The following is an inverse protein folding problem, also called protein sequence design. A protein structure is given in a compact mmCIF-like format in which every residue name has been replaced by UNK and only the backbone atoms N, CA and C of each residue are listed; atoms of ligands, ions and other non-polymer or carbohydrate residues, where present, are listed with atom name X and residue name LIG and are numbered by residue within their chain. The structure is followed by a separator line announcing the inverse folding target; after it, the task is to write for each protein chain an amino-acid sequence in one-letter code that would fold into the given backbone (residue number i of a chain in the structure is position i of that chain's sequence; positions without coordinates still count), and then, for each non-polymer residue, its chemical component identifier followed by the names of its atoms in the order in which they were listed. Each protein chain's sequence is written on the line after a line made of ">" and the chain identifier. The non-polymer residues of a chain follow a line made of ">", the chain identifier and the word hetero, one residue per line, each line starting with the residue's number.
data_IF_964410037063
#
_entry.id   IF_964410037063
#
_cell.length_a   1.000
_cell.length_b   1.000
_cell.length_c   1.000
_cell.angle_alpha   90.00
_cell.angle_beta   90.00
_cell.angle_gamma   90.00
#
_symmetry.space_group_name_H-M   'P 1'
#
loop_
_entity.id
_entity.type
_entity.pdbx_description
1 polymer ?
#
# COMPACT_ATOMS: atom_id res chain seq x y z
N UNK A 1 -4.54 -8.70 -2.42
CA UNK A 1 -5.39 -10.40 -2.84
C UNK A 1 -5.64 -10.10 -4.81
N UNK A 2 -5.74 -11.15 -5.00
CA UNK A 2 -5.84 -11.42 -6.48
C UNK A 2 -7.62 -11.07 -6.71
N UNK A 3 -8.28 -10.94 -5.82
CA UNK A 3 -9.61 -11.15 -6.31
C UNK A 3 -9.98 -10.06 -5.31
N UNK A 4 -11.43 -9.67 -5.33
CA UNK A 4 -12.42 -9.27 -4.04
C UNK A 4 -12.33 -10.29 -2.90
N UNK A 5 -12.82 -9.84 -1.81
CA UNK A 5 -12.71 -11.02 -0.66
C UNK A 5 -14.16 -11.61 -1.16
N UNK A 6 -14.17 -13.34 -0.84
CA UNK A 6 -14.88 -13.89 -1.30
C UNK A 6 -16.47 -14.35 0.01
N UNK A 7 -17.52 -14.80 0.01
CA UNK A 7 -18.16 -14.86 1.15
C UNK A 7 -17.64 -16.28 1.96
N UNK A 8 -16.73 -17.14 1.36
CA UNK A 8 -16.68 -18.25 2.16
C UNK A 8 -15.06 -17.60 2.73
N UNK A 9 -14.52 -16.80 2.44
CA UNK A 9 -13.34 -16.01 3.47
C UNK A 9 -14.06 -15.16 4.54
N UNK A 10 -15.08 -14.23 3.97
CA UNK A 10 -15.45 -13.57 5.01
C UNK A 10 -16.34 -14.54 6.31
N UNK A 11 -16.83 -16.00 5.44
CA UNK A 11 -17.56 -16.85 6.67
C UNK A 11 -16.11 -17.33 7.55
N UNK A 12 -15.58 -17.64 6.97
CA UNK A 12 -14.54 -18.09 7.74
C UNK A 12 -13.90 -17.28 8.72
N UNK A 13 -14.08 -15.67 8.94
CA UNK A 13 -13.71 -14.49 9.03
C UNK A 13 -14.62 -14.73 10.66
N UNK A 14 -15.59 -14.34 9.87
CA UNK A 14 -16.85 -14.60 11.56
C UNK A 14 -16.72 -15.16 12.68
N UNK A 15 -17.00 -16.79 11.89
CA UNK A 15 -16.25 -18.01 12.99
C UNK A 15 -15.21 -18.44 13.49
N UNK A 16 -14.62 -16.73 13.67
CA UNK A 16 -13.35 -16.65 14.80
C UNK A 16 -13.85 -15.72 15.73
N UNK A 17 -14.67 -14.74 15.53
CA UNK A 17 -15.38 -14.10 16.46
C UNK A 17 -15.95 -14.47 17.68
N UNK A 18 -15.95 -13.77 18.85
CA UNK A 18 -16.94 -13.63 19.89
C UNK A 18 -18.49 -13.52 18.97
N UNK A 19 -19.53 -13.99 19.50
CA UNK A 19 -20.96 -13.88 19.15
C UNK A 19 -21.14 -12.25 19.64
N UNK A 20 -20.45 -11.64 20.27
CA UNK A 20 -21.11 -9.77 20.14
C UNK A 20 -20.41 -9.39 19.02
N UNK A 21 -18.77 -9.80 18.49
CA UNK A 21 -18.33 -9.40 17.26
C UNK A 21 -19.26 -10.13 16.18
N UNK A 22 -19.33 -10.91 16.21
CA UNK A 22 -20.18 -11.37 14.82
C UNK A 22 -21.25 -10.74 14.99
N UNK A 23 -22.41 -10.66 15.58
CA UNK A 23 -23.71 -10.01 15.62
C UNK A 23 -23.16 -8.62 15.38
N UNK A 24 -21.99 -7.86 15.42
CA UNK A 24 -21.84 -6.78 14.55
C UNK A 24 -21.35 -6.75 13.51
N UNK A 25 -20.78 -7.92 12.86
CA UNK A 25 -19.69 -7.60 12.00
C UNK A 25 -20.83 -8.68 10.32
N UNK A 26 -21.57 -9.22 11.13
CA UNK A 26 -22.61 -10.33 9.97
C UNK A 26 -23.24 -9.32 9.34
N UNK A 27 -23.39 -9.83 8.21
CA UNK A 27 -24.90 -9.29 7.09
C UNK A 27 -25.15 -10.64 6.94
N UNK A 28 -26.34 -10.64 6.90
CA UNK A 28 -27.72 -12.03 6.77
C UNK A 28 -28.94 -12.08 5.99
N UNK A 29 -28.60 -10.59 5.09
CA UNK A 29 -29.83 -10.13 4.63
C UNK A 29 -29.63 -10.60 2.82
N UNK A 30 -30.40 -11.61 2.56
CA UNK A 30 -30.69 -11.76 1.88
C UNK A 30 -30.83 -11.44 0.48
N UNK A 31 -30.56 -11.43 -0.86
CA UNK A 31 -30.55 -10.70 -2.03
C UNK A 31 -29.41 -10.52 -2.23
N UNK A 32 -29.12 -10.11 -3.86
CA UNK A 32 -28.11 -9.89 -4.27
C UNK A 32 -26.82 -11.14 -4.29
N UNK A 33 -27.26 -11.91 -4.47
CA UNK A 33 -26.23 -13.01 -4.47
C UNK A 33 -26.11 -13.24 -2.70
N UNK A 34 -25.98 -12.93 -2.09
CA UNK A 34 -25.70 -12.79 -0.91
C UNK A 34 -26.75 -13.94 -0.07
N UNK A 35 -25.12 -14.70 0.42
CA UNK A 35 -25.70 -16.44 1.21
C UNK A 35 -25.20 -16.73 2.29
N UNK A 36 -24.47 -16.12 3.36
CA UNK A 36 -23.92 -15.54 4.29
C UNK A 36 -25.45 -15.49 5.60
N UNK A 37 -25.53 -16.77 6.08
CA UNK A 37 -26.38 -16.75 7.30
C UNK A 37 -26.05 -17.79 8.24
N UNK A 38 -26.62 -17.35 9.67
CA UNK A 38 -26.30 -18.28 10.60
C UNK A 38 -26.91 -19.96 10.62
N UNK A 39 -26.32 -20.75 10.95
CA UNK A 39 -26.85 -22.28 10.93
C UNK A 39 -25.83 -22.73 12.30
N UNK A 40 -27.02 -23.06 13.25
CA UNK A 40 -27.12 -23.42 14.57
C UNK A 40 -25.39 -22.59 15.41
N UNK A 41 -25.64 -21.73 15.52
CA UNK A 41 -24.44 -21.01 16.00
C UNK A 41 -23.05 -20.55 15.37
N UNK A 42 -23.25 -20.94 14.32
CA UNK A 42 -21.93 -20.41 13.21
C UNK A 42 -22.37 -20.19 12.16
N UNK A 43 -21.48 -19.25 11.41
CA UNK A 43 -21.91 -18.37 10.09
C UNK A 43 -21.46 -19.66 8.64
N UNK A 44 -22.48 -20.14 7.88
CA UNK A 44 -22.06 -20.15 6.48
C UNK A 44 -22.80 -19.69 5.48
N UNK A 45 -22.28 -20.06 4.03
CA UNK A 45 -22.89 -19.51 2.93
C UNK A 45 -23.11 -20.28 2.16
N UNK A 46 -24.15 -20.23 1.18
CA UNK A 46 -24.72 -21.22 -0.12
C UNK A 46 -23.81 -20.59 -1.22
N UNK A 47 -23.16 -19.36 -1.38
CA UNK A 47 -22.32 -19.17 -2.62
C UNK A 47 -21.14 -18.92 -2.40
N UNK A 48 -20.38 -19.88 -1.59
CA UNK A 48 -19.00 -19.53 -1.13
C UNK A 48 -17.51 -18.76 -2.11
N UNK A 49 -18.34 -19.08 -3.33
CA UNK A 49 -17.27 -18.48 -4.40
C UNK A 49 -17.43 -17.00 -4.85
N UNK A 50 -18.46 -16.76 -4.65
CA UNK A 50 -19.06 -15.09 -5.00
C UNK A 50 -18.29 -14.36 -4.14
N UNK A 51 -18.22 -13.38 -4.62
CA UNK A 51 -17.64 -12.11 -3.87
C UNK A 51 -18.58 -11.75 -2.49
N UNK A 52 -17.75 -11.29 -2.04
CA UNK A 52 -18.64 -11.05 -0.09
C UNK A 52 -19.17 -9.44 -0.50
N UNK A 53 -20.44 -8.94 -0.74
CA UNK A 53 -21.18 -8.05 -0.82
C UNK A 53 -21.58 -7.70 0.35
N UNK A 54 -21.88 -6.36 0.92
CA UNK A 54 -22.73 -6.42 2.02
C UNK A 54 -21.91 -5.68 3.57
N UNK A 55 -20.83 -5.31 2.47
CA UNK A 55 -19.57 -5.21 3.17
C UNK A 55 -19.47 -3.34 3.77
N UNK A 56 -19.58 -2.82 4.97
CA UNK A 56 -19.56 -1.80 5.18
C UNK A 56 -17.34 -1.34 5.33
N UNK A 57 -17.21 0.04 5.70
CA UNK A 57 -15.94 0.21 5.28
C UNK A 57 -15.30 -0.49 6.80
N UNK A 58 -15.90 -0.14 7.92
CA UNK A 58 -15.68 -1.11 8.84
C UNK A 58 -15.69 -2.62 9.17
N UNK A 59 -16.59 -3.53 8.37
CA UNK A 59 -16.32 -4.94 8.08
C UNK A 59 -14.91 -4.84 7.47
N UNK A 60 -14.61 -4.60 6.41
CA UNK A 60 -13.83 -4.29 5.53
C UNK A 60 -12.40 -4.12 6.67
N UNK A 61 -12.60 -3.38 7.18
CA UNK A 61 -11.18 -3.10 7.84
C UNK A 61 -11.15 -4.18 9.15
N UNK A 62 -11.94 -4.53 9.80
CA UNK A 62 -12.38 -5.67 10.78
C UNK A 62 -11.33 -6.96 10.00
N UNK A 63 -11.87 -6.84 8.78
CA UNK A 63 -11.00 -8.48 7.96
C UNK A 63 -10.02 -8.52 7.77
N UNK A 64 -9.39 -7.15 7.03
CA UNK A 64 -8.28 -7.11 6.97
C UNK A 64 -7.22 -6.66 8.24
N UNK A 65 -7.99 -6.64 9.60
CA UNK A 65 -7.19 -6.58 10.03
C UNK A 65 -6.71 -7.96 10.71
N UNK A 66 -7.56 -8.51 10.94
CA UNK A 66 -7.78 -9.87 11.40
C UNK A 66 -6.62 -11.19 10.58
N UNK A 67 -7.34 -10.73 9.05
CA UNK A 67 -5.77 -11.19 7.96
C UNK A 67 -4.55 -11.20 7.97
N UNK A 68 -4.15 -9.92 8.91
CA UNK A 68 -3.05 -8.80 8.67
C UNK A 68 -2.49 -8.10 7.57
N UNK A 69 -3.97 -7.99 6.35
CA UNK A 69 -3.80 -7.44 5.56
C UNK A 69 -3.90 -5.62 6.13
N UNK A 70 -4.16 -4.95 4.92
CA UNK A 70 -4.19 -3.57 4.78
C UNK A 70 -5.38 -3.22 3.67
N UNK A 71 -5.82 -2.18 3.99
CA UNK A 71 -6.50 -1.28 3.13
C UNK A 71 -5.59 -0.48 2.22
N UNK A 72 -6.22 -1.17 0.76
CA UNK A 72 -5.67 -0.82 -0.79
C UNK A 72 -6.24 1.05 -0.85
N UNK A 73 -5.13 1.88 -1.36
CA UNK A 73 -5.00 2.84 -1.69
C UNK A 73 -6.00 3.13 -2.78
N UNK A 74 -6.48 3.68 -3.30
CA UNK A 74 -6.98 4.21 -4.71
C UNK A 74 -6.11 4.29 -5.76
N UNK A 75 -4.45 4.81 -5.43
CA UNK A 75 -3.18 4.75 -6.15
C UNK A 75 -3.06 3.41 -6.23
N UNK A 76 -2.83 2.35 -5.16
CA UNK A 76 -2.28 1.29 -5.20
C UNK A 76 -3.82 0.29 -6.44
N UNK A 77 -4.69 0.59 -6.51
CA UNK A 77 -5.62 0.44 -7.37
C UNK A 77 -5.48 0.75 -8.80
N UNK A 78 -5.14 1.93 -8.97
CA UNK A 78 -5.00 2.27 -10.07
C UNK A 78 -3.69 1.90 -11.64
N UNK A 79 -2.62 1.53 -10.12
CA UNK A 79 -1.48 0.72 -10.39
C UNK A 79 -1.69 -0.83 -10.56
N UNK A 80 -2.48 -1.35 -9.89
CA UNK A 80 -2.86 -3.05 -9.63
C UNK A 80 -3.54 -3.09 -11.04
N UNK A 81 -4.50 -2.18 -11.55
CA UNK A 81 -5.16 -2.49 -13.19
C UNK A 81 -3.92 -1.83 -14.16
N UNK A 82 -3.53 -0.80 -14.00
CA UNK A 82 -2.91 -0.57 -15.62
C UNK A 82 -0.88 -1.11 -15.07
N UNK A 83 -0.41 -1.24 -14.24
CA UNK A 83 1.09 -1.75 -14.20
C UNK A 83 1.45 -0.75 -14.53
N UNK A 84 2.55 -0.53 -15.20
CA UNK A 84 3.50 0.16 -15.65
C UNK A 84 2.80 1.01 -17.04
N UNK A 85 1.91 0.59 -17.41
CA UNK A 85 1.39 1.10 -18.66
C UNK A 85 1.11 2.65 -18.46
N UNK A 86 0.71 3.48 -19.39
CA UNK A 86 0.26 5.24 -19.38
C UNK A 86 -1.29 4.76 -19.52
N UNK A 87 -2.07 6.04 -18.88
CA UNK A 87 -3.40 5.89 -19.05
C UNK A 87 -3.81 6.03 -20.23
N UNK A 88 -4.60 5.40 -20.79
CA UNK A 88 -5.98 4.98 -22.17
C UNK A 88 -7.12 5.95 -21.34
N UNK A 89 -7.56 6.97 -22.01
CA UNK A 89 -8.42 7.59 -22.12
C UNK A 89 -10.17 5.84 -21.94
N UNK A 90 -10.96 6.92 -20.95
CA UNK A 90 -12.09 5.59 -20.94
C UNK A 90 -11.55 4.22 -20.66
N UNK A 91 -10.37 3.56 -20.61
CA UNK A 91 -10.20 2.21 -20.67
C UNK A 91 -10.50 1.60 -19.03
N UNK A 92 -11.13 0.49 -19.05
CA UNK A 92 -10.82 -0.63 -18.05
C UNK A 92 -9.88 -1.24 -17.48
N UNK A 93 -9.99 -2.33 -16.66
CA UNK A 93 -8.91 -3.12 -16.28
C UNK A 93 -7.53 -3.35 -16.81
N UNK A 94 -8.28 -4.04 -17.99
CA UNK A 94 -7.53 -4.25 -19.11
C UNK A 94 -6.70 -3.67 -19.91
N UNK A 95 -6.86 -2.56 -19.94
CA UNK A 95 -6.17 -1.27 -20.81
C UNK A 95 -6.69 -0.95 -22.03
N UNK A 96 -8.18 -1.08 -22.47
CA UNK A 96 -8.77 -0.88 -23.22
C UNK A 96 -10.24 -0.64 -23.34
N UNK A 97 -11.13 0.12 -23.99
CA UNK A 97 -12.48 0.48 -24.07
C UNK A 97 -12.98 -0.64 -24.68
N UNK A 98 -13.05 -1.57 -25.09
CA UNK A 98 -13.81 -2.57 -24.95
C UNK A 98 -14.86 -3.76 -24.16
N UNK A 99 -15.54 -2.71 -23.80
CA UNK A 99 -16.45 -3.41 -22.84
C UNK A 99 -17.53 -4.21 -23.28
N UNK A 100 -17.46 -5.69 -22.34
CA UNK A 100 -18.26 -6.52 -23.04
C UNK A 100 -19.58 -7.13 -21.86
N UNK A 101 -20.81 -7.30 -21.90
CA UNK A 101 -21.53 -7.56 -21.03
C UNK A 101 -21.68 -9.05 -20.60
N UNK A 102 -21.91 -9.90 -19.80
CA UNK A 102 -22.36 -11.09 -19.59
C UNK A 102 -23.16 -11.65 -20.25
N UNK A 103 -24.12 -10.52 -20.61
CA UNK A 103 -25.57 -10.94 -20.99
C UNK A 103 -26.67 -10.97 -20.29
N UNK A 104 -26.99 -12.68 -21.20
CA UNK A 104 -28.41 -13.07 -20.01
C UNK A 104 -27.65 -14.14 -19.60
N UNK A 105 -28.86 -14.52 -18.39
CA UNK A 105 -28.52 -15.67 -17.53
C UNK A 105 -28.31 -16.82 -18.15
N UNK A 106 -28.59 -17.04 -19.31
CA UNK A 106 -28.50 -18.25 -19.94
C UNK A 106 -26.92 -18.33 -20.54
N UNK A 107 -26.17 -17.07 -20.04
CA UNK A 107 -24.88 -17.09 -20.31
C UNK A 107 -23.70 -17.88 -19.08
N UNK A 108 -24.45 -17.89 -18.14
CA UNK A 108 -24.13 -18.43 -17.01
C UNK A 108 -24.45 -19.96 -16.83
N UNK A 109 -23.44 -20.60 -15.95
CA UNK A 109 -23.58 -22.03 -15.69
C UNK A 109 -23.42 -22.07 -14.17
N UNK A 110 -23.57 -23.16 -13.34
CA UNK A 110 -23.30 -23.56 -12.41
C UNK A 110 -23.68 -22.22 -11.14
N UNK A 111 -24.24 -21.32 -10.86
CA UNK A 111 -24.47 -20.41 -10.69
C UNK A 111 -24.07 -20.51 -8.65
N UNK A 112 -22.78 -19.94 -8.27
CA UNK A 112 -22.82 -20.09 -6.49
C UNK A 112 -21.80 -20.97 -6.18
N UNK A 113 -21.03 -22.19 -7.18
CA UNK A 113 -20.33 -23.11 -6.84
C UNK A 113 -19.32 -22.66 -8.01
N UNK A 114 -17.93 -23.70 -7.14
CA UNK A 114 -16.60 -23.60 -7.75
C UNK A 114 -16.52 -23.59 -9.01
N UNK A 115 -17.61 -24.29 -9.92
CA UNK A 115 -17.12 -24.03 -11.31
C UNK A 115 -18.39 -23.44 -11.83
N UNK A 116 -18.89 -22.19 -10.81
CA UNK A 116 -19.41 -21.17 -11.68
C UNK A 116 -19.06 -20.64 -13.31
N UNK A 117 -19.08 -20.26 -14.41
CA UNK A 117 -18.54 -20.19 -15.88
C UNK A 117 -19.80 -19.17 -16.21
N UNK A 118 -19.13 -18.35 -17.14
CA UNK A 118 -19.93 -17.38 -18.08
C UNK A 118 -19.37 -17.24 -18.95
N UNK A 119 -20.38 -17.70 -20.56
CA UNK A 119 -19.53 -18.07 -22.02
C UNK A 119 -19.49 -16.94 -22.66
N UNK A 120 -19.41 -15.76 -21.42
CA UNK A 120 -19.28 -14.35 -22.64
C UNK A 120 -18.98 -13.29 -21.68
N UNK A 121 -18.30 -11.83 -21.90
CA UNK A 121 -18.23 -10.52 -21.47
C UNK A 121 -16.87 -10.99 -20.74
N UNK A 122 -16.05 -9.45 -20.18
CA UNK A 122 -15.15 -9.57 -19.42
C UNK A 122 -15.47 -8.38 -17.81
N UNK A 123 -16.59 -8.41 -17.64
CA UNK A 123 -17.60 -7.26 -16.65
C UNK A 123 -18.36 -7.69 -16.07
N UNK A 124 -18.96 -8.03 -14.60
CA UNK A 124 -20.29 -8.14 -14.83
C UNK A 124 -20.66 -6.38 -13.94
N UNK A 125 -21.68 -6.35 -14.86
CA UNK A 125 -22.25 -4.52 -14.65
C UNK A 125 -24.03 -4.46 -15.71
N UNK A 126 -24.78 -3.43 -15.25
CA UNK A 126 -25.96 -3.15 -15.81
C UNK A 126 -27.14 -3.69 -15.33
N UNK A 127 -26.48 -4.87 -13.94
CA UNK A 127 -28.21 -4.88 -13.10
C UNK A 127 -28.61 -6.01 -13.87
N UNK A 128 -28.21 -6.99 -14.84
CA UNK A 128 -28.50 -8.09 -15.82
C UNK A 128 -27.93 -8.95 -15.77
N UNK A 129 -28.25 -10.22 -14.55
CA UNK A 129 -27.98 -11.41 -14.44
C UNK A 129 -25.75 -11.28 -13.72
N UNK A 130 -25.75 -12.34 -13.21
CA UNK A 130 -26.66 -13.19 -12.05
C UNK A 130 -27.42 -12.80 -11.43
N UNK A 131 -27.56 -11.37 -11.26
CA UNK A 131 -29.04 -10.57 -9.89
C UNK A 131 -27.98 -9.79 -8.81
N UNK A 132 -26.39 -10.02 -8.89
CA UNK A 132 -25.21 -10.05 -8.09
C UNK A 132 -24.22 -9.95 -8.56
N UNK A 133 -23.05 -9.79 -7.81
CA UNK A 133 -21.88 -10.10 -8.08
C UNK A 133 -21.72 -11.54 -8.19
N UNK A 134 -20.96 -11.94 -9.28
CA UNK A 134 -20.28 -13.13 -10.11
C UNK A 134 -18.97 -14.04 -8.53
N UNK A 135 -18.99 -15.02 -9.29
CA UNK A 135 -18.14 -15.75 -8.28
C UNK A 135 -16.63 -15.03 -8.94
N UNK A 136 -15.62 -15.05 -7.81
CA UNK A 136 -14.10 -13.84 -8.26
C UNK A 136 -13.65 -14.99 -9.22
N UNK A 137 -12.77 -14.52 -10.06
CA UNK A 137 -12.28 -15.27 -11.18
C UNK A 137 -13.25 -15.69 -12.17
N UNK A 138 -14.52 -14.63 -12.55
CA UNK A 138 -15.48 -15.64 -12.98
C UNK A 138 -15.30 -15.37 -14.89
N UNK A 139 -14.33 -14.71 -15.35
CA UNK A 139 -13.83 -14.18 -17.07
C UNK A 139 -12.73 -15.18 -16.82
N UNK A 140 -11.49 -15.84 -16.14
CA UNK A 140 -10.31 -16.34 -15.65
C UNK A 140 -10.38 -17.73 -16.32
N UNK A 141 -9.71 -18.01 -17.58
CA UNK A 141 -10.21 -19.64 -17.90
C UNK A 141 -9.27 -19.86 -18.64
N UNK A 142 -9.21 -21.09 -18.97
CA UNK A 142 -7.49 -21.86 -19.65
C UNK A 142 -7.28 -21.10 -20.81
N UNK A 143 -6.51 -20.26 -21.57
CA UNK A 143 -6.53 -20.06 -22.75
C UNK A 143 -7.16 -17.59 -22.73
N UNK A 144 -7.42 -17.73 -21.26
CA UNK A 144 -8.13 -16.56 -21.64
C UNK A 144 -6.90 -15.05 -21.61
N UNK A 145 -7.48 -14.50 -22.34
CA UNK A 145 -6.21 -13.08 -22.49
C UNK A 145 -6.62 -12.24 -21.65
N UNK A 146 -5.53 -11.18 -21.29
CA UNK A 146 -5.81 -10.18 -20.23
C UNK A 146 -7.13 -9.39 -20.02
N UNK A 147 -7.45 -8.89 -20.97
CA UNK A 147 -9.12 -8.71 -21.67
C UNK A 147 -10.01 -9.70 -21.87
N UNK A 148 -9.81 -10.51 -22.15
CA UNK A 148 -11.07 -11.58 -21.89
C UNK A 148 -11.27 -11.99 -20.59
N UNK A 149 -10.14 -12.06 -19.60
CA UNK A 149 -10.63 -12.34 -17.97
C UNK A 149 -10.99 -11.00 -17.39
N UNK A 150 -11.04 -9.79 -18.30
CA UNK A 150 -11.06 -8.97 -17.27
C UNK A 150 -9.83 -8.61 -16.25
N UNK A 151 -8.54 -8.69 -16.67
CA UNK A 151 -8.20 -8.49 -15.62
C UNK A 151 -7.11 -7.16 -16.27
N UNK A 152 -6.22 -6.86 -14.31
CA UNK A 152 -5.23 -5.62 -14.77
C UNK A 152 -4.19 -6.62 -15.24
N UNK A 153 -2.78 -5.95 -15.05
CA UNK A 153 -1.86 -6.20 -15.95
C UNK A 153 -0.87 -7.09 -14.96
N UNK A 154 -1.19 -6.75 -13.58
CA UNK A 154 -0.30 -8.09 -12.61
C UNK A 154 -1.50 -9.12 -12.54
N UNK A 155 -2.68 -9.46 -13.24
CA UNK A 155 -3.43 -10.59 -13.02
C UNK A 155 -4.27 -10.17 -11.91
N UNK A 156 -4.53 -9.22 -11.50
CA UNK A 156 -5.24 -8.73 -10.65
C UNK A 156 -6.96 -8.71 -11.16
N UNK A 157 -7.86 -9.29 -10.93
CA UNK A 157 -9.03 -9.56 -11.19
C UNK A 157 -10.13 -8.61 -10.86
N UNK A 158 -11.43 -8.54 -11.66
CA UNK A 158 -12.66 -7.67 -11.58
C UNK A 158 -12.07 -6.21 -10.98
N UNK A 159 -11.31 -5.39 -11.30
CA UNK A 159 -10.94 -4.01 -11.00
C UNK A 159 -11.93 -3.40 -12.11
N UNK A 160 -12.64 -3.93 -12.92
CA UNK A 160 -13.69 -2.80 -13.45
C UNK A 160 -15.20 -3.78 -13.15
N UNK A 161 -16.37 -3.17 -12.57
CA UNK A 161 -17.06 -4.07 -12.05
C UNK A 161 -17.75 -5.01 -10.96
N UNK A 162 -18.49 -6.01 -10.83
CA UNK A 162 -18.36 -6.57 -10.01
C UNK A 162 -19.11 -6.02 -8.86
N UNK A 163 -18.34 -5.34 -7.54
CA UNK A 163 -18.53 -4.65 -6.77
C UNK A 163 -17.70 -3.21 -6.52
N UNK A 164 -18.15 -2.47 -6.11
CA UNK A 164 -17.19 -1.58 -5.47
C UNK A 164 -16.33 -1.97 -4.34
N UNK A 165 -14.99 -1.47 -4.86
CA UNK A 165 -14.32 -1.85 -3.96
C UNK A 165 -13.93 -0.31 -2.99
N UNK A 166 -14.21 -0.82 -1.41
CA UNK A 166 -13.44 -0.11 -0.76
C UNK A 166 -12.04 0.20 -0.22
N UNK A 167 -11.56 1.87 -0.53
CA UNK A 167 -10.31 1.95 -1.13
C UNK A 167 -10.11 2.98 0.40
N UNK A 168 -8.72 3.79 0.54
CA UNK A 168 -8.13 4.56 1.13
C UNK A 168 -7.95 5.64 -0.09
N UNK A 169 -8.73 6.92 0.63
CA UNK A 169 -8.70 7.70 -0.59
C UNK A 169 -7.35 8.91 -0.29
N UNK A 170 -6.75 9.63 -1.42
CA UNK A 170 -6.24 10.54 -1.84
C UNK A 170 -6.53 12.03 -1.53
N UNK A 171 -8.28 11.67 -1.70
CA UNK A 171 -9.26 13.41 -1.89
C UNK A 171 -8.80 14.42 -1.30
N UNK A 172 -8.68 13.56 0.18
CA UNK A 172 -9.18 14.09 1.75
C UNK A 172 -7.81 14.10 2.67
N UNK A 173 -8.00 14.64 4.22
CA UNK A 173 -6.97 14.80 4.66
C UNK A 173 -7.00 13.07 5.47
N UNK A 174 -7.98 12.77 6.04
CA UNK A 174 -7.38 11.19 6.79
C UNK A 174 -6.93 10.26 5.92
N UNK A 175 -7.70 10.05 4.47
CA UNK A 175 -6.89 9.38 3.80
C UNK A 175 -5.36 9.41 3.11
N UNK A 176 -5.07 10.79 3.42
CA UNK A 176 -3.62 11.36 3.09
C UNK A 176 -2.94 10.96 4.51
N UNK A 177 -3.55 11.22 5.46
CA UNK A 177 -2.51 10.68 6.94
C UNK A 177 -2.72 9.03 6.79
N UNK A 178 -2.98 7.98 6.34
CA UNK A 178 -3.14 6.81 5.86
C UNK A 178 -1.58 6.86 5.65
N UNK A 179 -0.92 5.29 6.56
CA UNK A 179 0.54 5.13 6.35
C UNK A 179 0.41 3.43 5.68
N UNK A 180 -0.04 2.69 5.33
CA UNK A 180 -0.05 1.87 4.95
C UNK A 180 0.34 0.38 5.95
N UNK A 181 0.57 0.82 7.85
CA UNK A 181 0.63 -0.35 8.12
C UNK A 181 -0.20 -2.22 8.03
N UNK A 182 0.20 -3.17 8.19
CA UNK A 182 -0.56 -4.08 7.89
C UNK A 182 -1.20 -4.40 9.45
N UNK A 183 -2.66 -4.99 9.13
CA UNK A 183 -3.03 -5.67 10.56
C UNK A 183 -2.46 -6.26 11.39
N UNK A 184 -2.86 -6.43 12.81
CA UNK A 184 -1.73 -6.81 13.79
C UNK A 184 -2.43 -8.89 14.24
N UNK A 185 -4.05 -8.56 13.13
CA UNK A 185 -4.30 -9.91 13.76
C UNK A 185 -5.63 -9.79 15.00
N UNK A 186 -5.09 -8.51 15.77
CA UNK A 186 -6.18 -8.11 16.91
C UNK A 186 -7.36 -7.45 16.39
N UNK A 187 -8.37 -7.62 17.52
CA UNK A 187 -9.53 -6.82 16.77
C UNK A 187 -10.30 -5.99 18.31
N UNK A 188 -10.48 -5.12 18.11
CA UNK A 188 -11.42 -4.20 19.32
C UNK A 188 -12.84 -4.59 19.51
N UNK A 189 -13.35 -4.10 20.32
CA UNK A 189 -14.50 -4.33 21.02
C UNK A 189 -15.48 -4.19 19.74
N UNK A 190 -16.30 -4.93 20.26
CA UNK A 190 -17.11 -5.10 18.33
C UNK A 190 -17.01 -5.54 17.39
N UNK A 191 -15.87 -6.11 17.62
CA UNK A 191 -14.70 -7.17 16.62
C UNK A 191 -14.49 -6.03 15.13
N UNK A 192 -13.93 -4.10 15.79
CA UNK A 192 -13.43 -3.69 14.88
C UNK A 192 -12.00 -3.52 14.55
N UNK A 193 -11.44 -3.37 13.46
CA UNK A 193 -10.10 -3.08 13.84
C UNK A 193 -9.47 -1.84 14.56
N UNK A 194 -8.08 -2.64 15.21
CA UNK A 194 -7.92 -1.54 15.93
C UNK A 194 -6.49 -0.77 15.91
N UNK A 195 -5.90 -0.41 14.30
CA UNK A 195 -4.95 -0.34 13.80
C UNK A 195 -5.17 1.43 13.49
N UNK A 196 -4.85 2.01 14.37
CA UNK A 196 -4.63 3.75 14.41
C UNK A 196 -4.59 3.92 13.90
N UNK A 197 -3.37 4.17 12.76
CA UNK A 197 -3.26 4.71 11.23
C UNK A 197 -4.33 4.69 10.09
N UNK A 198 -5.24 3.70 10.57
CA UNK A 198 -6.14 3.32 9.29
C UNK A 198 -7.57 4.83 9.59
N UNK A 199 -8.26 4.79 8.17
CA UNK A 199 -9.27 5.50 7.89
C UNK A 199 -10.07 5.24 8.78
N UNK A 200 -11.32 6.32 9.74
CA UNK A 200 -11.96 6.07 10.42
C UNK A 200 -12.23 5.56 12.01
N UNK A 201 -10.48 5.46 12.34
CA UNK A 201 -10.37 5.31 13.82
C UNK A 201 -10.72 6.34 14.72
N UNK A 202 -11.87 5.99 15.37
CA UNK A 202 -12.31 6.49 16.46
C UNK A 202 -12.58 6.19 17.81
N UNK A 203 -12.14 6.44 18.85
CA UNK A 203 -12.62 5.72 20.18
C UNK A 203 -11.96 4.22 20.14
N UNK A 204 -10.94 3.91 20.64
CA UNK A 204 -9.95 2.65 20.15
C UNK A 204 -10.26 1.52 19.29
N UNK A 205 -10.72 2.14 18.10
CA UNK A 205 -11.54 1.09 16.90
C UNK A 205 -12.05 1.98 15.68
N UNK A 206 -11.68 1.05 14.77
CA UNK A 206 -12.35 2.30 13.23
C UNK A 206 -13.84 1.86 13.35
N UNK A 207 -14.46 2.67 13.70
CA UNK A 207 -15.82 2.95 13.60
C UNK A 207 -16.56 3.88 12.33
N UNK A 208 -15.60 4.40 12.17
CA UNK A 208 -15.79 5.80 11.21
C UNK A 208 -15.77 4.78 9.62
N UNK A 209 -16.00 6.15 9.01
CA UNK A 209 -15.02 5.82 7.41
C UNK A 209 -14.81 7.17 6.36
N UNK A 210 -14.16 8.21 7.68
CA UNK A 210 -13.40 9.19 7.29
C UNK A 210 -12.22 8.83 6.47
N UNK A 211 -11.90 9.47 5.16
CA UNK A 211 -10.67 8.87 4.75
C UNK A 211 -10.79 7.85 3.89
N UNK A 212 -11.69 6.79 3.81
CA UNK A 212 -12.51 6.10 2.53
C UNK A 212 -12.62 6.25 1.58
N UNK A 213 -13.07 5.53 0.64
CA UNK A 213 -13.67 5.82 -0.50
C UNK A 213 -14.05 4.61 -1.62
N UNK A 214 -14.70 4.86 -2.91
CA UNK A 214 -14.74 3.61 -3.53
C UNK A 214 -13.89 3.80 -5.20
N UNK A 215 -13.76 2.37 -5.31
CA UNK A 215 -13.16 2.44 -6.84
C UNK A 215 -13.55 0.87 -7.70
N UNK A 216 -14.01 1.20 -9.19
CA UNK A 216 -13.94 -0.13 -9.88
C UNK A 216 -15.76 -0.42 -10.73
N UNK A 217 -16.50 0.51 -10.37
CA UNK A 217 -17.80 0.36 -10.59
C UNK A 217 -18.35 -1.03 -9.91
N UNK A 218 -20.07 -1.28 -9.91
CA UNK A 218 -20.18 -2.37 -9.39
C UNK A 218 -21.54 -3.05 -10.20
N UNK A 219 -21.68 -4.39 -9.99
CA UNK A 219 -22.88 -5.39 -10.74
C UNK A 219 -24.38 -4.65 -11.91
N UNK A 220 -24.57 -3.40 -11.08
CA UNK A 220 -25.65 -2.34 -11.10
C UNK A 220 -25.12 -0.84 -11.94
N UNK A 221 -23.85 -0.66 -12.61
CA UNK A 221 -23.14 0.35 -12.93
C UNK A 221 -23.48 0.28 -14.33
N UNK A 222 -24.02 1.36 -14.78
CA UNK A 222 -24.57 1.11 -16.13
C UNK A 222 -23.10 1.27 -17.56
N UNK A 223 -22.00 0.32 -16.96
CA UNK A 223 -21.05 0.53 -18.00
C UNK A 223 -20.20 2.42 -17.78
N UNK A 224 -19.50 2.71 -18.92
CA UNK A 224 -19.04 3.72 -19.12
C UNK A 224 -17.86 3.95 -17.81
N UNK A 225 -18.55 5.37 -17.50
CA UNK A 225 -17.29 6.01 -16.32
C UNK A 225 -17.27 5.36 -14.94
N UNK A 226 -18.21 4.72 -14.90
CA UNK A 226 -18.30 4.08 -13.12
C UNK A 226 -17.08 3.24 -13.15
N UNK A 227 -16.72 2.30 -14.17
CA UNK A 227 -15.78 1.44 -14.66
C UNK A 227 -14.59 1.56 -14.48
N UNK A 228 -14.56 2.96 -15.39
CA UNK A 228 -13.07 3.26 -16.12
C UNK A 228 -12.19 3.46 -14.91
N UNK A 229 -10.95 2.72 -15.77
CA UNK A 229 -9.91 2.50 -14.58
C UNK A 229 -9.52 4.00 -13.58
N UNK A 230 -9.64 4.89 -14.21
CA UNK A 230 -9.16 6.44 -13.10
C UNK A 230 -10.46 7.19 -12.71
N UNK A 231 -11.83 6.31 -12.79
CA UNK A 231 -13.06 7.21 -12.30
C UNK A 231 -13.04 6.96 -10.92
N UNK A 232 -13.25 8.07 -10.25
CA UNK A 232 -13.09 9.06 -8.84
C UNK A 232 -14.57 9.65 -8.36
N UNK A 233 -15.64 9.48 -9.13
CA UNK A 233 -16.42 10.59 -8.55
C UNK A 233 -17.03 9.67 -6.91
N UNK A 234 -16.72 8.66 -6.39
CA UNK A 234 -16.80 8.10 -5.51
C UNK A 234 -15.55 7.97 -4.60
N UNK A 235 -14.63 8.58 -5.32
CA UNK A 235 -13.23 8.08 -4.51
C UNK A 235 -12.59 8.65 -3.20
N UNK A 236 -13.78 10.00 -2.71
CA UNK A 236 -14.14 9.94 -1.72
C UNK A 236 -15.26 10.05 -0.54
N UNK A 237 -16.10 9.46 -1.27
CA UNK A 237 -17.12 9.18 -0.46
C UNK A 237 -17.37 8.68 0.79
N UNK A 238 -16.93 8.88 2.33
CA UNK A 238 -17.12 8.58 3.03
C UNK A 238 -18.57 7.88 3.05
N UNK A 239 -18.95 6.51 3.87
CA UNK A 239 -20.03 5.89 4.41
C UNK A 239 -19.65 4.74 5.08
N UNK A 240 -20.39 4.51 6.12
CA UNK A 240 -20.37 3.80 7.16
C UNK A 240 -21.76 2.63 6.89
N UNK A 241 -22.46 2.90 6.20
CA UNK A 241 -23.82 1.51 5.80
C UNK A 241 -23.11 0.57 4.97
N UNK A 242 -23.41 -0.41 4.88
CA UNK A 242 -23.73 -1.67 4.17
C UNK A 242 -24.65 -1.76 3.02
N UNK A 243 -23.97 -2.34 1.56
CA UNK A 243 -25.11 -1.98 0.44
C UNK A 243 -24.75 -3.28 0.00
N UNK A 244 -25.50 -4.01 -0.95
CA UNK A 244 -25.29 -5.01 -2.03
C UNK A 244 -23.85 -4.56 -3.19
N UNK A 245 -24.13 -3.59 -3.40
CA UNK A 245 -23.15 -3.34 -4.27
C UNK A 245 -21.66 -3.15 -3.65
N UNK A 246 -21.03 -2.70 -2.04
CA UNK A 246 -19.91 -3.22 -1.51
C UNK A 246 -18.94 -4.38 -1.22
N UNK A 247 -17.94 -4.29 -1.20
CA UNK A 247 -17.42 -5.23 -1.77
C UNK A 247 -15.83 -4.51 -0.55
N UNK A 248 -15.13 -5.11 -0.93
CA UNK A 248 -13.48 -5.12 -0.32
C UNK A 248 -12.22 -6.08 -0.99
N UNK A 249 -10.82 -5.75 -0.83
CA UNK A 249 -10.10 -6.38 -1.42
C UNK A 249 -8.69 -5.30 -0.15
N UNK A 250 -7.95 -6.87 0.20
CA UNK A 250 -6.91 -6.21 1.05
C UNK A 250 -5.76 -6.16 0.15
N UNK A 251 -4.57 -5.73 0.64
CA UNK A 251 -3.49 -5.86 0.00
C UNK A 251 -2.62 -6.28 1.22
N UNK A 252 -1.28 -6.76 0.71
CA UNK A 252 -0.06 -6.56 1.58
C UNK A 252 1.51 -5.87 0.82
N UNK A 253 2.16 -5.29 1.53
CA UNK A 253 3.37 -4.49 1.18
C UNK A 253 4.52 -5.57 1.68
N UNK A 254 5.37 -5.46 1.08
CA UNK A 254 6.99 -5.84 1.70
C UNK A 254 6.43 -5.21 3.12
N UNK A 255 7.16 -6.08 4.32
CA UNK A 255 6.62 -5.80 5.45
C UNK A 255 7.66 -4.47 6.02
N UNK A 256 7.22 -3.57 5.57
CA UNK A 256 7.61 -2.58 6.06
C UNK A 256 7.25 -2.04 7.90
N UNK A 257 7.34 -2.56 8.89
CA UNK A 257 7.08 -3.08 10.09
C UNK A 257 6.57 -1.39 10.63
N UNK A 258 6.73 -0.83 10.16
CA UNK A 258 6.80 1.12 10.33
C UNK A 258 8.24 1.28 10.99
N UNK A 259 9.06 0.48 11.07
CA UNK A 259 10.64 0.87 11.26
C UNK A 259 11.38 1.37 10.18
N UNK A 260 12.02 2.31 10.06
CA UNK A 260 12.68 2.64 9.19
C UNK A 260 14.45 2.46 9.63
N UNK A 261 15.27 1.68 8.88
CA UNK A 261 16.76 1.93 8.89
C UNK A 261 17.85 2.34 8.27
N UNK A 262 18.65 3.55 9.36
CA UNK A 262 19.40 4.41 9.01
C UNK A 262 20.93 4.27 8.70
N UNK A 263 21.13 3.94 7.63
CA UNK A 263 22.27 3.17 7.12
C UNK A 263 23.72 4.19 7.04
N UNK A 264 24.44 4.11 7.26
CA UNK A 264 26.19 4.94 7.10
C UNK A 264 26.93 4.16 6.39
N UNK A 265 27.31 4.73 4.80
CA UNK A 265 28.21 4.17 4.20
C UNK A 265 29.78 5.32 4.18
N UNK A 266 30.62 4.92 5.13
CA UNK A 266 31.75 5.84 4.85
C UNK A 266 32.89 5.16 3.76
N UNK A 267 33.14 6.53 3.46
CA UNK A 267 34.41 6.84 2.02
C UNK A 267 35.56 7.43 3.07
N UNK A 268 36.77 6.95 2.89
CA UNK A 268 37.65 7.04 3.64
C UNK A 268 38.25 6.90 4.92
N UNK A 269 38.66 7.29 5.91
CA UNK A 269 38.98 6.70 6.77
C UNK A 269 38.45 7.86 8.21
N UNK A 270 37.29 7.37 8.86
CA UNK A 270 36.80 7.85 9.91
C UNK A 270 35.88 7.02 10.40
N UNK A 271 34.70 7.50 11.03
CA UNK A 271 33.72 6.77 12.00
C UNK A 271 32.41 8.00 12.09
N UNK A 272 31.68 7.39 12.21
CA UNK A 272 29.83 8.06 12.49
C UNK A 272 29.55 7.43 13.85
N UNK A 273 28.54 8.44 14.64
CA UNK A 273 28.01 8.11 15.89
C UNK A 273 26.64 8.26 15.26
N UNK A 274 25.37 7.80 15.91
CA UNK A 274 23.86 8.05 15.31
C UNK A 274 23.64 8.06 16.86
N UNK A 275 22.58 9.23 16.94
CA UNK A 275 22.39 9.59 18.35
C UNK A 275 20.57 9.76 18.25
N UNK A 276 19.43 8.99 18.71
CA UNK A 276 19.81 7.54 18.81
C UNK A 276 20.29 6.69 18.23
N UNK A 277 20.98 5.26 18.68
CA UNK A 277 21.97 4.38 17.84
C UNK A 277 20.58 3.30 18.15
N UNK A 278 19.37 2.87 17.02
CA UNK A 278 18.65 2.17 17.41
C UNK A 278 18.58 0.72 16.07
N UNK A 279 18.79 -0.02 16.43
CA UNK A 279 18.28 -1.18 14.43
C UNK A 279 17.55 -0.42 13.76
N UNK A 280 16.14 -0.10 14.02
CA UNK A 280 15.42 1.03 13.99
C UNK A 280 14.94 2.07 14.00
N UNK A 281 14.39 2.70 13.18
CA UNK A 281 13.37 4.13 13.93
C UNK A 281 12.21 4.43 13.14
N UNK A 282 11.30 4.69 14.09
CA UNK A 282 9.96 5.12 13.90
C UNK A 282 9.68 6.06 12.58
N UNK A 283 8.70 6.40 11.82
CA UNK A 283 8.48 7.95 11.31
C UNK A 283 8.72 9.04 11.59
N UNK A 284 9.53 10.00 11.51
CA UNK A 284 9.37 11.29 11.80
C UNK A 284 10.35 11.41 13.01
N UNK A 285 10.84 10.04 13.49
CA UNK A 285 12.02 10.12 14.34
C UNK A 285 13.36 10.96 14.03
N UNK A 286 13.86 11.67 14.83
CA UNK A 286 15.34 12.62 14.86
C UNK A 286 16.90 11.68 14.59
N UNK A 287 17.35 11.75 13.69
CA UNK A 287 18.43 11.46 14.31
C UNK A 287 19.86 11.67 14.31
N UNK A 288 21.00 12.38 15.48
CA UNK A 288 21.72 12.79 15.44
C UNK A 288 22.61 12.22 14.31
N UNK A 289 23.08 12.68 13.67
CA UNK A 289 25.10 11.86 12.94
C UNK A 289 26.31 12.68 12.96
N UNK A 290 27.03 12.30 13.81
CA UNK A 290 27.95 13.51 13.62
C UNK A 290 29.60 12.62 13.38
N UNK A 291 30.56 12.67 12.28
CA UNK A 291 31.52 12.31 11.83
C UNK A 291 32.90 12.66 12.79
N UNK A 292 33.76 11.94 13.18
CA UNK A 292 34.55 11.87 13.83
C UNK A 292 35.81 11.38 12.82
N UNK A 293 36.31 12.04 11.93
CA UNK A 293 37.66 11.79 11.18
C UNK A 293 38.92 10.84 11.77
N UNK A 294 39.64 9.88 11.25
CA UNK A 294 40.66 9.74 11.82
C UNK A 294 41.89 10.64 11.91
N UNK A 295 43.25 10.15 12.16
CA UNK A 295 44.21 10.84 12.45
C UNK A 295 44.31 11.03 10.84
N UNK A 296 45.08 11.62 10.80
CA UNK A 296 45.56 12.24 9.15
C UNK A 296 44.52 12.48 8.63
N UNK A 297 42.82 12.23 8.52
CA UNK A 297 42.04 12.48 7.89
C UNK A 297 41.10 13.79 8.29
N UNK A 298 40.45 14.09 7.29
CA UNK A 298 39.40 15.41 7.41
C UNK A 298 37.88 15.22 6.84
N UNK A 299 36.89 15.66 7.88
CA UNK A 299 35.57 15.70 7.27
C UNK A 299 35.38 16.07 6.06
N UNK A 300 34.90 15.85 4.39
CA UNK A 300 34.34 16.70 3.91
C UNK A 300 33.11 16.86 3.53
N UNK A 301 32.25 15.68 3.43
CA UNK A 301 30.62 16.44 3.28
C UNK A 301 30.23 14.68 3.77
N UNK A 302 28.41 15.21 3.65
CA UNK A 302 27.72 14.68 4.03
C UNK A 302 27.16 14.23 2.74
N UNK A 303 26.50 12.89 2.16
CA UNK A 303 25.50 12.98 0.42
C UNK A 303 25.09 11.54 0.99
N UNK A 304 24.23 11.27 -0.26
CA UNK A 304 23.35 10.18 -0.14
C UNK A 304 21.83 10.59 -0.29
N UNK A 305 21.20 10.01 0.47
CA UNK A 305 19.98 10.76 0.82
C UNK A 305 18.97 12.18 1.43
N UNK A 306 20.39 12.49 1.88
CA UNK A 306 20.42 14.11 2.25
C UNK A 306 21.50 14.85 1.08
N UNK A 307 20.73 16.25 1.08
CA UNK A 307 22.02 17.10 -0.01
C UNK A 307 22.94 17.52 0.90
N UNK A 308 24.30 17.58 -0.27
CA UNK A 308 25.64 17.83 0.05
C UNK A 308 25.87 18.70 1.28
N UNK A 309 26.32 18.48 2.60
CA UNK A 309 26.29 19.72 3.66
C UNK A 309 27.58 19.01 4.61
N UNK A 310 28.55 20.14 4.65
CA UNK A 310 29.69 19.83 4.99
C UNK A 310 30.18 19.93 6.28
N UNK A 311 28.54 20.70 7.42
CA UNK A 311 29.25 20.42 9.08
C UNK A 311 29.44 19.28 9.32
N UNK A 312 30.10 18.67 10.03
CA UNK A 312 30.05 17.61 10.38
C UNK A 312 29.89 16.61 11.59
N UNK A 313 28.27 17.24 11.76
CA UNK A 313 27.08 16.88 12.45
C UNK A 313 25.75 17.39 12.01
N UNK A 314 25.13 16.58 11.86
CA UNK A 314 24.17 16.83 11.33
C UNK A 314 22.60 16.08 11.99
N UNK A 315 21.62 16.82 11.80
CA UNK A 315 20.05 15.64 11.94
C UNK A 315 19.18 15.77 11.17
N UNK A 316 18.86 14.36 10.86
CA UNK A 316 17.86 13.75 9.86
C UNK A 316 16.74 13.30 10.31
N UNK A 317 15.64 13.82 9.58
CA UNK A 317 14.67 13.35 10.00
C UNK A 317 14.05 11.94 9.25
N UNK A 318 13.85 10.60 9.88
CA UNK A 318 13.51 9.07 9.30
C UNK A 318 11.85 9.06 8.94
N UNK A 319 11.79 9.52 7.53
CA UNK A 319 10.40 9.48 6.88
C UNK A 319 10.48 8.00 6.06
N UNK A 320 11.39 7.13 5.64
CA UNK A 320 11.66 6.00 4.72
C UNK A 320 13.12 5.40 5.49
N UNK A 321 13.35 4.54 4.54
CA UNK A 321 14.90 4.21 5.04
C UNK A 321 15.77 4.98 4.10
N UNK A 322 16.93 5.59 4.71
CA UNK A 322 17.74 6.34 4.04
C UNK A 322 19.20 5.48 4.29
N UNK A 323 20.36 5.91 3.71
CA UNK A 323 21.57 5.85 3.17
C UNK A 323 21.91 7.06 2.93
N UNK A 324 22.85 7.72 4.11
CA UNK A 324 23.74 8.45 4.49
C UNK A 324 25.10 7.94 3.97
N UNK A 325 26.11 8.80 3.29
CA UNK A 325 27.47 8.85 2.98
C UNK A 325 28.08 9.76 3.70
N UNK A 326 29.23 9.04 4.29
CA UNK A 326 30.30 10.51 5.27
C UNK A 326 31.10 10.11 4.40
N UNK A 327 32.06 11.23 3.81
CA UNK A 327 33.08 11.47 2.92
C UNK A 327 34.27 12.02 4.36
N UNK A 328 35.15 11.07 3.87
CA UNK A 328 36.40 11.46 4.46
C UNK A 328 37.94 11.69 3.17
N UNK A 329 38.65 12.64 3.40
CA UNK A 329 39.75 12.69 2.64
C UNK A 329 40.68 13.01 3.70
N UNK A 330 41.83 12.64 3.41
CA UNK A 330 43.70 12.90 3.64
C UNK A 330 43.44 14.25 3.71
N UNK A 331 43.86 14.60 4.97
CA UNK A 331 44.62 15.69 5.51
C UNK A 331 45.88 16.76 4.20
N UNK A 332 45.16 17.42 3.86
CA UNK A 332 46.58 17.93 2.66
C UNK A 332 47.44 19.17 3.70
N UNK A 333 48.77 18.32 3.30
CA UNK A 333 49.39 19.60 3.77
C UNK A 333 50.17 20.63 2.94
N UNK A 334 49.34 20.98 1.48
CA UNK A 334 50.30 21.33 0.83
C UNK A 334 50.32 23.19 0.42
N UNK A 335 49.56 23.81 1.90
CA UNK A 335 50.27 25.14 1.91
C UNK A 335 50.78 25.76 3.14
N UNK A 336 51.51 24.97 3.84
CA UNK A 336 52.84 25.66 5.00
C UNK A 336 53.46 26.06 4.20
N UNK A 337 53.62 27.22 3.45
CA UNK A 337 54.94 27.94 2.91
C UNK A 337 55.50 28.45 4.10
N UNK A 338 56.58 27.96 4.90
CA UNK A 338 57.84 28.49 5.92
C UNK A 338 58.78 29.14 5.37
N UNK A 339 58.32 30.70 4.87
CA UNK A 339 59.39 31.85 5.00
C UNK A 339 60.66 31.79 5.98
N UNK A 340 61.50 30.83 5.26
CA UNK A 340 62.93 30.84 5.60
C UNK A 340 63.89 32.28 5.11
N UNK A 341 64.09 32.95 6.20
CA UNK A 341 64.79 34.26 6.20
C UNK A 341 66.27 34.02 6.34
N UNK A 342 67.18 34.06 5.60
CA UNK A 342 68.81 33.93 5.66
C UNK A 342 68.89 35.08 6.41
N UNK A 343 69.15 35.16 8.16
CA UNK A 343 69.97 36.00 9.19
C UNK A 343 70.83 36.40 8.83
N UNK A 344 71.62 36.24 7.84
CA UNK A 344 73.34 37.02 7.29
C UNK A 344 73.35 37.64 5.87
N UNK A 345 72.25 37.44 5.07
CA UNK A 345 71.80 38.12 3.51
C UNK A 345 70.63 38.82 3.78
N UNK A 346 69.70 38.34 4.67
CA UNK A 346 68.43 38.86 4.24
C UNK A 346 67.39 38.34 3.19
N UNK A 347 67.71 37.72 2.43
CA UNK A 347 67.38 36.58 1.22
C UNK A 347 66.18 35.60 1.78
N UNK A 348 65.09 35.88 1.13
CA UNK A 348 64.27 34.87 1.42
C UNK A 348 64.15 33.72 0.31
N UNK A 349 64.20 32.47 0.36
CA UNK A 349 64.18 31.38 -0.21
C UNK A 349 62.47 30.85 0.12
N UNK A 350 61.85 30.84 -1.02
CA UNK A 350 61.08 29.57 -1.25
C UNK A 350 60.96 28.31 -1.17
N UNK A 351 61.60 27.26 -0.07
CA UNK A 351 61.53 26.05 -0.57
C UNK A 351 59.99 25.36 -0.51
N UNK A 352 59.91 24.78 -2.39
CA UNK A 352 58.56 23.83 -2.06
C UNK A 352 58.90 22.05 -1.80
N UNK A 353 60.53 21.90 -1.16
CA UNK A 353 60.89 20.57 -1.73
C UNK A 353 61.49 19.95 -0.14
N UNK A 354 60.80 20.14 0.91
CA UNK A 354 61.44 19.96 2.48
C UNK A 354 60.51 18.87 2.82
N UNK A 355 60.49 17.90 1.36
CA UNK A 355 59.50 16.35 1.88
C UNK A 355 60.28 15.49 1.51
N UNK A 356 61.37 15.20 1.72
CA UNK A 356 62.29 14.19 1.32
C UNK A 356 63.41 14.24 2.16
N UNK A 357 63.06 13.68 3.28
CA UNK A 357 64.12 12.64 3.86
C UNK A 357 63.56 11.12 4.37
N UNK A 358 64.34 10.26 3.95
CA UNK A 358 64.13 9.08 4.10
C UNK A 358 64.37 8.77 6.11
N UNK A 359 63.85 8.19 6.34
CA UNK A 359 64.36 6.90 7.30
C UNK A 359 62.68 6.58 7.61
#
# INVERSE_FOLDING_TARGET
>A
MKYEVSQQQYVDFLNTLTPAQTSARATTTSGDRQGIREVSGKYATSTPYVAANRLSWVDGAAYLDWAGLRPMTELEYEKAARGFSGPVANEYAWGTTNLQSTGGSGNYSNLGDATETVSQGNAVYSGSNPGGPARVGIFAGEGSSRESAGAGYWGVMELSGNLWERTVSGGNADGRAYRGYHGNGMLADQGVGDVETWPGYENAGITGSAGSGFRGGNFTSNGGNDLCTSDRNNGSTSNVLRDSWYGFRGVRGVPDDGLYEVNVVIVGEGSVTKVPDLEAYEPGSEVELTATPAVGWVFSSWTGDVEVIYDATITITVEKNITIVAVFSLYDNETAVVEVVNPATGVTWMDRNLGASRA
#
